data_IF_299672306142
#
_entry.id   IF_299672306142
#
_cell.length_a   1.000
_cell.length_b   1.000
_cell.length_c   1.000
_cell.angle_alpha   90.00
_cell.angle_beta   90.00
_cell.angle_gamma   90.00
#
_symmetry.space_group_name_H-M   'P 1'
#
loop_
_entity.id
_entity.type
_entity.pdbx_description
1 polymer ?
#
# COMPACT_ATOMS: atom_id res chain seq x y z
N UNK A 1 -1.16 1.22 -9.50
CA UNK A 1 -1.51 0.05 -8.64
C UNK A 1 -2.43 -0.02 -8.98
N UNK A 2 -3.05 -1.58 -8.74
CA UNK A 2 -4.51 -1.27 -9.28
C UNK A 2 -4.92 -2.08 -7.45
N UNK A 3 -6.40 -0.92 -7.42
CA UNK A 3 -7.01 -1.10 -5.78
C UNK A 3 -7.95 -1.85 -5.89
N UNK A 4 -8.53 -2.79 -4.78
CA UNK A 4 -9.52 -3.48 -5.21
C UNK A 4 -10.27 -3.08 -3.52
N UNK A 5 -10.19 -2.22 -3.24
CA UNK A 5 -10.54 -2.29 -1.71
C UNK A 5 -9.98 -2.64 -0.53
N UNK A 6 -10.92 -3.29 0.04
CA UNK A 6 -10.70 -3.35 2.23
C UNK A 6 -10.59 -5.02 1.98
N UNK A 7 -9.51 -5.45 2.15
CA UNK A 7 -9.07 -7.02 1.97
C UNK A 7 -10.36 -7.99 2.79
N UNK A 8 -10.78 -9.27 2.12
CA UNK A 8 -12.12 -10.08 2.77
C UNK A 8 -11.20 -11.32 2.61
N UNK A 9 -12.01 -12.13 4.05
CA UNK A 9 -12.55 -13.76 3.52
C UNK A 9 -13.43 -13.61 3.86
N UNK A 10 -14.47 -14.08 2.50
CA UNK A 10 -15.50 -14.49 2.04
C UNK A 10 -16.36 -15.92 2.11
N UNK A 11 -14.84 -16.66 2.32
CA UNK A 11 -15.42 -18.21 3.19
C UNK A 11 -14.01 -18.87 3.06
N UNK A 12 -14.08 -20.10 3.87
CA UNK A 12 -12.63 -20.79 4.39
C UNK A 12 -12.16 -20.99 3.22
N UNK A 13 -11.05 -19.96 2.54
CA UNK A 13 -10.08 -20.14 1.53
C UNK A 13 -9.71 -19.47 0.55
N UNK A 14 -11.34 -18.75 0.22
CA UNK A 14 -11.51 -17.51 -0.34
C UNK A 14 -11.44 -16.34 0.02
N UNK A 15 -10.72 -15.97 -0.37
CA UNK A 15 -9.81 -14.24 -0.42
C UNK A 15 -9.85 -13.33 -1.29
N UNK A 16 -9.70 -12.10 -1.15
CA UNK A 16 -9.85 -11.21 -2.02
C UNK A 16 -10.28 -9.65 -1.52
N UNK A 17 -10.34 -8.55 -2.20
CA UNK A 17 -11.36 -7.82 -1.46
C UNK A 17 -11.90 -7.11 -2.09
N UNK A 18 -12.94 -5.85 -0.94
CA UNK A 18 -14.25 -5.30 -1.52
C UNK A 18 -14.39 -3.77 -1.59
N UNK A 19 -14.39 -3.50 -3.08
CA UNK A 19 -14.45 -1.91 -2.60
C UNK A 19 -15.76 -1.13 -2.37
N UNK A 20 -15.32 0.16 -2.41
CA UNK A 20 -16.78 0.75 -1.40
C UNK A 20 -18.22 1.21 -1.79
N UNK A 21 -18.22 0.27 -3.61
CA UNK A 21 -19.52 0.28 -3.93
C UNK A 21 -20.39 -1.30 -3.92
N UNK A 22 -19.31 -2.19 -2.57
CA UNK A 22 -19.62 -3.59 -2.23
C UNK A 22 -19.17 -4.68 -3.93
N UNK A 23 -18.26 -4.17 -4.46
CA UNK A 23 -17.95 -4.81 -5.49
C UNK A 23 -17.18 -6.15 -4.96
N UNK A 24 -17.21 -7.22 -5.09
CA UNK A 24 -16.63 -8.26 -4.54
C UNK A 24 -15.44 -8.68 -5.70
N UNK A 25 -14.31 -8.87 -5.42
CA UNK A 25 -13.28 -9.46 -6.02
C UNK A 25 -12.32 -10.57 -5.11
N UNK A 26 -12.81 -11.52 -5.97
CA UNK A 26 -12.11 -12.79 -5.24
C UNK A 26 -10.42 -12.36 -5.97
N UNK A 27 -9.33 -13.35 -5.22
CA UNK A 27 -7.83 -13.51 -5.70
C UNK A 27 -7.75 -13.94 -6.94
N UNK A 28 -8.48 -14.84 -7.86
CA UNK A 28 -8.57 -15.34 -9.26
C UNK A 28 -8.81 -14.16 -9.75
N UNK A 29 -10.08 -13.33 -9.96
CA UNK A 29 -10.71 -12.00 -10.62
C UNK A 29 -9.23 -10.80 -10.81
N UNK A 30 -8.94 -10.56 -9.43
CA UNK A 30 -7.71 -9.85 -8.83
C UNK A 30 -6.61 -10.28 -9.64
N UNK A 31 -6.38 -11.65 -9.68
CA UNK A 31 -5.34 -12.06 -10.63
C UNK A 31 -5.26 -11.58 -12.66
N UNK A 32 -6.60 -12.25 -13.37
CA UNK A 32 -6.64 -12.07 -13.99
C UNK A 32 -6.55 -10.31 -14.59
N UNK A 33 -7.20 -9.37 -13.46
CA UNK A 33 -7.11 -8.04 -13.88
C UNK A 33 -5.99 -7.49 -14.12
N UNK A 34 -4.53 -8.04 -13.22
CA UNK A 34 -3.08 -7.68 -13.15
C UNK A 34 -2.98 -8.15 -14.49
N UNK A 35 -3.09 -9.85 -14.66
CA UNK A 35 -2.80 -9.90 -16.18
C UNK A 35 -2.65 -9.45 -17.32
N UNK A 36 -4.67 -9.14 -17.13
CA UNK A 36 -4.81 -8.15 -18.35
C UNK A 36 -3.91 -6.97 -18.23
N UNK A 37 -3.96 -6.25 -17.05
CA UNK A 37 -2.97 -4.23 -17.25
C UNK A 37 -1.13 -5.14 -17.36
N UNK A 38 -1.07 -6.26 -17.25
CA UNK A 38 0.43 -6.45 -17.54
C UNK A 38 0.45 -7.00 -19.30
N UNK A 39 -1.09 -7.24 -19.75
CA UNK A 39 -0.78 -7.71 -21.13
C UNK A 39 -0.90 -6.30 -21.92
N UNK A 40 -2.11 -5.12 -21.33
CA UNK A 40 -2.55 -4.06 -22.13
C UNK A 40 -1.15 -3.28 -22.27
N UNK A 41 -0.51 -2.95 -20.99
CA UNK A 41 1.42 -2.34 -20.89
C UNK A 41 2.01 -3.23 -21.67
N UNK A 42 2.41 -4.31 -21.71
CA UNK A 42 2.99 -4.76 -22.72
C UNK A 42 2.80 -4.22 -24.47
N UNK A 43 2.05 -4.46 -24.53
CA UNK A 43 1.71 -4.39 -25.84
C UNK A 43 1.37 -2.95 -26.37
N UNK A 44 1.22 -2.23 -25.51
CA UNK A 44 1.35 -0.18 -25.84
C UNK A 44 3.09 0.24 -25.15
N UNK A 45 3.61 -0.69 -25.11
CA UNK A 45 4.86 -0.17 -24.80
C UNK A 45 6.04 0.11 -25.73
N UNK A 46 6.71 1.48 -25.48
CA UNK A 46 7.52 2.14 -26.42
C UNK A 46 8.50 2.50 -26.41
N UNK A 47 8.99 1.42 -26.02
CA UNK A 47 10.32 1.29 -25.69
C UNK A 47 11.52 2.12 -24.74
N UNK A 48 10.47 2.72 -23.29
CA UNK A 48 11.35 3.39 -22.45
C UNK A 48 10.55 3.25 -21.25
N UNK A 49 11.48 2.94 -19.99
CA UNK A 49 11.41 2.40 -19.01
C UNK A 49 10.70 1.21 -18.78
N UNK A 50 10.37 0.89 -17.39
CA UNK A 50 9.83 -0.13 -17.06
C UNK A 50 8.43 -0.09 -15.67
N UNK A 51 7.55 -1.11 -15.31
CA UNK A 51 6.20 -1.04 -15.03
C UNK A 51 6.16 -1.97 -13.57
N UNK A 52 6.01 -1.35 -12.57
CA UNK A 52 5.47 -2.16 -11.19
C UNK A 52 3.89 -2.47 -11.81
N UNK A 53 3.61 -3.65 -11.56
CA UNK A 53 2.01 -3.63 -11.56
C UNK A 53 1.89 -4.51 -9.92
N UNK A 54 1.24 -3.19 -9.16
CA UNK A 54 0.97 -4.23 -8.03
C UNK A 54 -0.85 -4.63 -7.24
N UNK A 55 -0.57 -5.82 -7.27
CA UNK A 55 -2.08 -5.50 -5.99
C UNK A 55 -2.50 -4.72 -5.23
N UNK A 56 -3.11 -3.81 -5.10
CA UNK A 56 -3.51 -2.85 -4.10
C UNK A 56 -4.63 -3.08 -3.21
N UNK A 57 -4.70 -3.51 -1.70
CA UNK A 57 -6.06 -3.32 -1.02
C UNK A 57 -6.06 -2.53 0.09
N UNK A 58 -6.78 -2.39 0.86
CA UNK A 58 -6.88 -1.61 2.22
C UNK A 58 -7.27 -2.11 3.41
N UNK A 59 -7.29 -1.74 4.81
CA UNK A 59 -7.98 -2.22 5.61
C UNK A 59 -9.22 -1.86 5.91
N UNK A 60 -10.08 -0.85 5.54
CA UNK A 60 -11.30 -0.70 5.75
C UNK A 60 -12.39 -1.83 6.11
N UNK A 61 -12.49 -1.64 7.10
CA UNK A 61 -13.93 -2.76 7.96
C UNK A 61 -13.55 -3.92 7.96
N UNK A 62 -12.09 -4.34 7.51
CA UNK A 62 -12.26 -5.76 8.20
C UNK A 62 -12.64 -6.50 9.27
N UNK A 63 -12.24 -6.04 10.52
CA UNK A 63 -13.10 -6.08 11.86
C UNK A 63 -14.70 -6.22 11.42
N UNK A 64 -14.93 -5.61 11.19
CA UNK A 64 -16.64 -5.19 11.02
C UNK A 64 -17.36 -6.09 9.71
N UNK A 65 -16.63 -6.88 9.06
CA UNK A 65 -16.79 -7.81 7.90
C UNK A 65 -16.54 -9.15 8.36
N UNK A 66 -16.32 -9.37 9.59
CA UNK A 66 -16.37 -10.77 10.49
C UNK A 66 -14.76 -10.93 10.38
N UNK A 67 -13.69 -10.45 9.98
CA UNK A 67 -12.12 -10.68 10.04
C UNK A 67 -12.11 -10.90 11.24
N UNK A 68 -11.57 -12.36 11.36
CA UNK A 68 -10.17 -12.53 12.93
C UNK A 68 -8.67 -12.04 12.34
N UNK A 69 -7.78 -11.57 13.21
CA UNK A 69 -6.46 -11.59 12.94
C UNK A 69 -5.90 -12.81 12.04
N UNK A 70 -6.11 -13.79 12.59
CA UNK A 70 -5.73 -15.12 11.04
C UNK A 70 -6.01 -14.70 10.24
N UNK A 71 -7.33 -14.07 9.75
CA UNK A 71 -8.26 -13.85 8.48
C UNK A 71 -6.95 -12.75 7.50
N UNK A 72 -6.91 -11.48 8.29
CA UNK A 72 -6.09 -10.66 7.90
C UNK A 72 -4.58 -10.85 7.75
N UNK A 73 -4.12 -11.71 8.63
CA UNK A 73 -2.72 -12.59 8.18
C UNK A 73 -2.92 -13.28 6.93
N UNK A 74 -3.83 -14.02 6.95
CA UNK A 74 -3.69 -14.65 5.55
C UNK A 74 -4.16 -14.17 4.55
N UNK A 75 -5.03 -13.30 4.18
CA UNK A 75 -5.40 -12.30 3.31
C UNK A 75 -4.13 -11.61 2.56
N UNK A 76 -2.84 -11.04 3.39
CA UNK A 76 -2.06 -10.38 3.16
C UNK A 76 -0.86 -11.42 2.64
N UNK A 77 -1.13 -12.79 3.26
CA UNK A 77 -0.42 -13.75 3.00
C UNK A 77 -0.39 -14.33 1.06
N UNK A 78 -1.76 -14.03 1.00
CA UNK A 78 -2.00 -14.37 -0.42
C UNK A 78 -2.07 -12.97 -1.04
N UNK A 79 -2.54 -12.02 -0.87
CA UNK A 79 -1.74 -11.31 -2.18
C UNK A 79 -0.53 -11.10 -2.41
N UNK A 80 0.64 -11.41 -1.61
CA UNK A 80 1.99 -11.37 -1.88
C UNK A 80 2.02 -13.15 -2.90
N UNK A 81 1.03 -13.86 -2.38
CA UNK A 81 1.33 -15.07 -3.33
C UNK A 81 0.65 -14.73 -4.67
N UNK A 82 -0.48 -13.59 -5.12
CA UNK A 82 -0.74 -13.16 -6.15
C UNK A 82 0.15 -12.39 -7.33
N UNK A 83 1.08 -11.28 -6.41
CA UNK A 83 1.76 -10.73 -6.74
C UNK A 83 3.19 -11.71 -7.48
N UNK A 84 3.51 -13.08 -6.86
CA UNK A 84 4.60 -14.11 -7.39
C UNK A 84 3.69 -14.39 -8.70
N UNK A 85 2.40 -15.55 -8.27
CA UNK A 85 2.07 -15.64 -9.69
C UNK A 85 2.23 -14.43 -10.90
N UNK A 86 1.58 -13.04 -10.97
CA UNK A 86 1.85 -12.26 -11.95
C UNK A 86 2.71 -12.05 -12.26
N UNK A 87 4.26 -12.49 -11.35
CA UNK A 87 5.67 -12.39 -12.05
C UNK A 87 5.75 -13.57 -12.61
N UNK A 88 5.57 -14.78 -12.44
CA UNK A 88 5.80 -15.67 -13.18
C UNK A 88 4.82 -15.96 -14.44
N UNK A 89 3.45 -15.04 -14.84
CA UNK A 89 2.79 -14.98 -15.55
C UNK A 89 3.88 -14.27 -16.93
N UNK A 90 3.71 -13.18 -16.48
CA UNK A 90 5.20 -12.20 -16.79
C UNK A 90 6.19 -13.12 -17.46
N UNK A 91 6.92 -13.69 -16.61
CA UNK A 91 7.87 -14.37 -17.21
C UNK A 91 8.00 -15.61 -17.95
N UNK A 92 6.88 -16.17 -17.66
CA UNK A 92 6.46 -16.91 -19.15
C UNK A 92 6.14 -16.06 -20.77
N UNK A 93 5.12 -15.29 -20.59
CA UNK A 93 5.00 -14.42 -21.80
C UNK A 93 6.48 -13.43 -22.30
N UNK A 94 7.45 -13.35 -21.53
CA UNK A 94 8.80 -12.28 -21.89
C UNK A 94 8.83 -11.46 -21.51
N UNK A 95 7.69 -11.29 -20.43
CA UNK A 95 7.76 -9.52 -20.59
C UNK A 95 8.68 -8.80 -19.40
N UNK A 96 9.73 -8.34 -20.22
CA UNK A 96 11.24 -8.08 -19.07
C UNK A 96 11.16 -6.65 -18.81
N UNK A 97 10.08 -6.13 -19.16
CA UNK A 97 9.78 -4.51 -18.63
C UNK A 97 9.02 -3.91 -17.92
N UNK A 98 8.61 -5.65 -17.01
CA UNK A 98 7.57 -5.53 -16.01
C UNK A 98 8.01 -6.11 -14.61
N UNK A 99 7.52 -5.87 -13.42
CA UNK A 99 7.64 -6.37 -12.76
C UNK A 99 6.48 -6.81 -11.17
N UNK A 100 6.16 -7.57 -10.91
CA UNK A 100 4.79 -7.37 -9.61
C UNK A 100 5.29 -7.36 -8.72
N UNK A 101 4.45 -6.46 -7.69
CA UNK A 101 4.55 -5.96 -6.40
C UNK A 101 2.85 -6.19 -5.53
N UNK A 102 2.97 -5.85 -4.45
CA UNK A 102 1.76 -5.26 -3.69
C UNK A 102 1.90 -4.33 -3.37
N UNK A 103 0.33 -3.64 -2.64
CA UNK A 103 0.54 -2.40 -1.58
C UNK A 103 -0.81 -2.28 -0.96
N UNK A 104 -0.42 -1.94 0.42
CA UNK A 104 -1.39 -1.24 1.17
C UNK A 104 -1.69 -0.08 1.25
N UNK A 105 -2.90 0.34 1.99
CA UNK A 105 -3.82 1.23 1.78
C UNK A 105 -4.43 1.46 3.35
N UNK A 106 -2.90 1.56 4.09
CA UNK A 106 -3.09 1.46 6.06
C UNK A 106 -3.60 2.50 6.88
N UNK A 107 -4.84 2.65 6.80
CA UNK A 107 -5.27 3.80 6.95
C UNK A 107 -6.17 3.54 8.97
N UNK A 108 -5.27 4.80 9.93
CA UNK A 108 -5.67 4.26 11.06
C UNK A 108 -7.20 4.91 11.27
N UNK A 109 -8.07 5.48 10.30
CA UNK A 109 -9.70 5.81 10.56
C UNK A 109 -10.34 4.03 10.45
N UNK A 110 -9.74 3.39 9.66
CA UNK A 110 -10.90 2.53 9.01
C UNK A 110 -10.62 1.16 9.32
N UNK A 111 -9.51 0.56 10.39
CA UNK A 111 -9.90 -0.46 11.36
C UNK A 111 -8.94 -0.33 12.26
N UNK A 112 -8.66 -1.21 13.33
CA UNK A 112 -7.54 -1.24 14.35
C UNK A 112 -6.56 -1.64 14.31
N UNK A 113 -5.46 -1.01 14.91
CA UNK A 113 -3.92 -1.43 14.28
C UNK A 113 -3.70 -2.38 14.73
N UNK A 114 -4.34 -3.49 15.37
CA UNK A 114 -4.14 -4.61 15.92
C UNK A 114 -4.46 -6.06 14.44
N UNK A 115 -6.12 -5.75 14.24
CA UNK A 115 -6.15 -6.71 12.03
C UNK A 115 -4.94 -5.83 11.20
N UNK A 116 -4.81 -4.70 11.19
CA UNK A 116 -4.29 -4.06 9.93
C UNK A 116 -2.85 -4.44 9.86
N UNK A 117 -1.90 -4.43 11.67
CA UNK A 117 -0.84 -4.91 11.47
C UNK A 117 -0.77 -6.34 10.88
N UNK A 118 -1.97 -7.52 11.60
CA UNK A 118 -1.88 -8.74 10.60
C UNK A 118 -1.84 -9.21 9.04
N UNK A 119 -2.30 -8.03 8.39
CA UNK A 119 -2.28 -7.87 7.18
C UNK A 119 -0.75 -7.84 6.74
N UNK A 120 0.07 -6.66 7.00
CA UNK A 120 1.35 -6.66 6.71
C UNK A 120 2.31 -7.69 7.08
N UNK A 121 1.88 -8.22 8.75
CA UNK A 121 2.78 -9.36 9.07
C UNK A 121 2.75 -10.84 7.51
N UNK A 122 1.25 -10.93 7.26
CA UNK A 122 1.04 -11.99 6.66
C UNK A 122 2.03 -11.91 4.97
N UNK A 123 1.44 -10.55 4.30
CA UNK A 123 2.53 -10.46 3.54
C UNK A 123 3.68 -10.35 3.36
N UNK A 124 4.17 -10.15 4.52
CA UNK A 124 5.83 -10.28 4.37
C UNK A 124 6.47 -11.45 5.14
N UNK A 125 5.28 -12.50 5.77
CA UNK A 125 5.52 -13.56 5.99
C UNK A 125 6.13 -14.60 4.52
N UNK A 126 4.95 -14.15 3.59
CA UNK A 126 4.55 -14.98 2.22
C UNK A 126 6.36 -14.09 1.88
N UNK A 127 6.77 -13.20 1.73
CA UNK A 127 7.86 -12.73 1.37
C UNK A 127 8.67 -12.87 -0.07
N UNK A 128 7.58 -12.72 -0.82
CA UNK A 128 7.40 -12.78 -2.43
C UNK A 128 8.14 -10.96 -2.82
N UNK A 129 6.95 -10.04 -2.48
CA UNK A 129 6.91 -8.82 -3.22
C UNK A 129 7.45 -7.53 -2.12
N UNK A 130 7.84 -6.91 -2.73
CA UNK A 130 7.81 -5.97 -2.23
C UNK A 130 6.31 -5.24 -1.95
N UNK A 131 5.99 -4.70 -0.73
CA UNK A 131 4.62 -3.74 -0.71
C UNK A 131 4.67 -2.55 0.04
N UNK A 132 4.12 -1.88 -1.25
CA UNK A 132 4.23 -0.34 -1.31
C UNK A 132 2.86 0.31 -0.01
N UNK A 133 3.21 0.81 0.90
CA UNK A 133 2.21 1.12 2.42
C UNK A 133 2.26 2.72 1.38
N UNK A 134 0.64 2.74 0.93
CA UNK A 134 0.42 3.89 -0.26
C UNK A 134 -0.81 4.88 0.84
N UNK A 135 -1.40 4.03 2.44
CA UNK A 135 -1.81 5.01 3.25
C UNK A 135 -1.38 6.45 3.76
N UNK A 136 -2.47 6.53 4.97
CA UNK A 136 -2.01 7.46 5.54
C UNK A 136 -1.84 7.49 7.26
N UNK A 137 -1.30 8.73 7.51
CA UNK A 137 -0.81 8.79 9.03
C UNK A 137 -1.73 9.79 9.95
N UNK A 138 -2.85 9.57 9.26
CA UNK A 138 -4.09 9.99 9.76
C UNK A 138 -4.39 10.27 11.53
N UNK A 139 -4.28 11.39 12.07
CA UNK A 139 -4.76 11.77 13.45
C UNK A 139 -3.44 11.92 14.33
N UNK A 140 -2.40 11.10 13.67
CA UNK A 140 -1.24 11.65 14.18
C UNK A 140 -0.57 12.73 14.45
N UNK A 141 0.18 13.15 15.44
CA UNK A 141 0.79 14.25 15.60
C UNK A 141 1.75 14.45 14.47
N UNK A 142 1.39 16.09 14.30
CA UNK A 142 2.49 16.66 13.39
C UNK A 142 3.91 17.28 13.65
N UNK A 143 4.37 16.97 14.50
CA UNK A 143 5.47 17.24 15.41
C UNK A 143 6.00 16.13 16.15
N UNK A 144 7.65 16.28 16.96
CA UNK A 144 7.95 15.12 18.03
C UNK A 144 8.28 13.72 16.87
N UNK A 145 8.34 12.57 17.63
CA UNK A 145 8.92 11.28 17.31
C UNK A 145 7.68 10.41 17.92
N UNK A 146 6.29 10.11 18.53
CA UNK A 146 5.68 9.43 18.53
C UNK A 146 4.43 10.09 19.04
N UNK A 147 3.38 8.87 19.60
CA UNK A 147 2.17 9.77 20.24
C UNK A 147 1.21 9.32 19.47
N UNK A 148 0.05 9.07 19.66
CA UNK A 148 -1.11 8.62 19.61
C UNK A 148 -1.68 8.87 17.64
N UNK A 149 -2.25 8.56 17.21
CA UNK A 149 -3.03 8.42 15.45
C UNK A 149 -4.48 8.26 16.08
N UNK A 150 -5.23 8.06 15.10
CA UNK A 150 -6.56 8.47 14.89
C UNK A 150 -7.21 6.85 15.03
N UNK A 151 -8.25 6.74 16.00
CA UNK A 151 -9.30 5.05 16.08
C UNK A 151 -7.76 4.01 16.74
N UNK A 152 -7.59 4.88 18.18
CA UNK A 152 -6.49 3.89 19.04
C UNK A 152 -4.95 3.26 18.32
N UNK A 153 -4.13 4.09 17.30
CA UNK A 153 -3.24 3.90 16.96
C UNK A 153 -2.66 4.72 17.63
N UNK A 154 -1.14 3.90 17.50
CA UNK A 154 0.03 4.60 17.66
C UNK A 154 1.22 4.98 16.61
N UNK A 155 1.97 6.16 16.29
CA UNK A 155 2.62 6.54 16.12
C UNK A 155 3.48 5.35 15.50
N UNK A 156 3.92 4.15 16.04
CA UNK A 156 4.44 2.81 16.38
C UNK A 156 3.52 1.23 15.16
N UNK A 157 2.81 2.06 15.38
CA UNK A 157 1.74 1.15 14.58
C UNK A 157 1.68 1.80 13.11
N UNK A 158 1.44 2.89 12.83
CA UNK A 158 1.55 3.36 11.59
C UNK A 158 2.54 3.21 10.87
N UNK A 159 3.96 3.14 11.43
CA UNK A 159 5.78 2.97 11.43
C UNK A 159 5.64 1.05 11.34
N UNK A 160 5.10 0.60 11.85
CA UNK A 160 5.16 -0.72 11.68
C UNK A 160 4.32 -1.28 9.79
N UNK A 161 3.10 -0.66 10.17
CA UNK A 161 2.49 -1.37 8.98
C UNK A 161 3.18 -0.28 7.38
N UNK A 162 3.99 0.28 7.70
CA UNK A 162 4.79 1.04 6.30
C UNK A 162 5.78 0.91 6.26
N UNK A 163 6.56 0.16 7.33
CA UNK A 163 7.91 -0.05 6.62
C UNK A 163 8.39 -1.57 7.82
N UNK A 164 7.41 -2.51 8.05
CA UNK A 164 8.10 -3.46 8.92
C UNK A 164 7.85 -4.84 7.70
N UNK A 165 9.30 -5.70 7.40
CA UNK A 165 9.18 -7.25 6.86
C UNK A 165 10.08 -6.17 5.36
N UNK A 166 9.07 -6.04 4.53
CA UNK A 166 8.87 -6.13 2.94
C UNK A 166 8.00 -4.77 2.81
N UNK A 167 7.60 -3.93 3.81
CA UNK A 167 6.62 -2.71 3.50
C UNK A 167 7.70 -1.55 3.36
N UNK A 168 7.05 -0.43 2.44
CA UNK A 168 7.95 0.36 2.26
C UNK A 168 7.33 1.50 1.98
N UNK A 169 7.17 2.79 2.65
CA UNK A 169 6.55 3.95 2.58
C UNK A 169 6.40 4.23 1.44
N UNK A 170 5.04 4.38 0.71
CA UNK A 170 4.56 5.75 -0.38
C UNK A 170 3.55 6.41 -0.07
N UNK A 171 3.70 6.88 1.06
CA UNK A 171 2.50 8.25 1.72
C UNK A 171 1.65 8.63 0.87
N UNK A 172 0.51 8.60 1.20
CA UNK A 172 -0.82 10.14 0.83
C UNK A 172 -0.08 10.84 1.21
N UNK A 173 0.12 12.11 -0.06
CA UNK A 173 0.18 13.25 0.55
C UNK A 173 -0.35 14.90 -0.22
N UNK A 174 -2.24 14.51 0.53
CA UNK A 174 -2.71 15.49 -0.03
C UNK A 174 -1.91 16.88 0.48
N UNK A 175 -1.83 17.03 1.96
CA UNK A 175 -1.53 18.41 2.66
C UNK A 175 -0.63 18.81 3.23
N UNK A 176 0.19 19.48 3.63
CA UNK A 176 1.45 19.76 4.39
C UNK A 176 1.25 19.02 5.69
N UNK A 177 0.07 19.03 6.21
CA UNK A 177 0.00 18.24 7.54
C UNK A 177 0.56 16.76 7.50
N UNK A 178 -0.27 16.15 6.36
CA UNK A 178 0.29 14.85 5.95
C UNK A 178 2.10 14.69 5.99
N UNK A 179 2.62 15.31 5.16
CA UNK A 179 4.33 15.03 4.87
C UNK A 179 4.57 15.58 6.74
N UNK A 180 4.08 16.43 7.50
CA UNK A 180 4.50 16.36 9.04
C UNK A 180 4.45 15.12 10.07
N UNK A 181 2.95 14.58 9.34
CA UNK A 181 2.46 13.28 9.93
C UNK A 181 3.89 12.07 9.93
N UNK A 182 3.65 11.94 8.58
CA UNK A 182 4.42 11.16 8.30
C UNK A 182 6.11 11.35 8.88
N UNK A 183 6.94 12.61 8.88
CA UNK A 183 7.68 12.90 9.32
C UNK A 183 8.06 12.64 11.05
N UNK A 184 7.06 12.64 11.45
CA UNK A 184 6.95 11.79 12.68
C UNK A 184 7.08 10.67 12.66
N UNK A 185 6.10 9.78 11.92
CA UNK A 185 6.69 8.15 11.80
C UNK A 185 7.44 7.86 11.36
N UNK A 186 8.63 8.28 10.52
CA UNK A 186 10.14 7.92 9.99
C UNK A 186 10.51 8.56 11.51
N UNK A 187 10.67 9.47 12.41
CA UNK A 187 11.19 10.05 13.62
C UNK A 187 10.90 8.84 14.43
N UNK A 188 9.80 8.32 14.72
CA UNK A 188 9.80 7.18 15.41
C UNK A 188 10.25 5.86 15.32
N UNK A 189 10.02 5.37 13.99
CA UNK A 189 10.97 4.06 13.38
C UNK A 189 12.98 4.38 13.84
N UNK A 190 12.65 5.47 13.01
CA UNK A 190 14.45 6.02 13.52
C UNK A 190 15.13 5.72 11.98
N UNK A 191 16.25 5.18 12.66
CA UNK A 191 17.41 5.09 11.53
C UNK A 191 16.94 3.74 10.18
N UNK A 192 17.66 3.94 8.75
CA UNK A 192 16.92 3.07 7.89
C UNK A 192 15.64 3.40 7.09
N UNK A 193 14.58 4.15 7.77
CA UNK A 193 13.81 4.53 7.57
C UNK A 193 13.38 5.74 6.39
N UNK A 194 13.18 5.00 4.75
CA UNK A 194 13.39 6.03 3.86
C UNK A 194 12.01 5.83 2.80
N UNK A 195 11.49 6.96 3.03
CA UNK A 195 9.98 6.94 1.60
C UNK A 195 10.69 6.67 0.28
N UNK A 196 9.57 5.78 -0.46
CA UNK A 196 9.87 5.69 -1.90
C UNK A 196 9.35 6.52 -2.56
N UNK A 197 8.38 7.14 -2.07
CA UNK A 197 8.12 8.53 -2.46
C UNK A 197 7.36 9.32 -2.19
N UNK A 198 5.91 9.41 -2.53
CA UNK A 198 4.28 9.91 -2.59
C UNK A 198 3.42 9.73 -3.79
N UNK A 199 2.33 9.35 -2.63
CA UNK A 199 1.42 9.60 -3.67
C UNK A 199 0.44 10.70 -3.39
N UNK A 200 -0.47 11.01 -4.82
CA UNK A 200 -1.21 12.07 -4.39
C UNK A 200 -2.60 12.22 -5.55
N UNK A 201 -3.56 12.95 -5.32
CA UNK A 201 -4.33 13.35 -6.35
C UNK A 201 -4.46 14.25 -7.14
N UNK A 202 -5.02 15.16 -8.35
CA UNK A 202 -5.45 16.46 -8.51
C UNK A 202 -7.02 16.52 -8.09
N UNK A 203 -6.58 17.79 -8.25
CA UNK A 203 -7.92 18.51 -7.42
C UNK A 203 -8.14 18.51 -5.68
N UNK A 204 -7.48 18.45 -5.05
CA UNK A 204 -7.41 17.80 -3.50
C UNK A 204 -6.02 18.47 -3.48
N UNK A 205 -6.06 19.48 -2.66
CA UNK A 205 -5.16 20.56 -1.98
C UNK A 205 -3.94 20.45 -2.38
N UNK A 206 -3.09 20.18 -2.16
CA UNK A 206 -1.70 19.59 -3.19
C UNK A 206 -1.57 19.14 -4.58
N UNK A 207 -1.19 19.40 -5.05
CA UNK A 207 -0.53 18.94 -6.54
C UNK A 207 0.47 17.51 -6.07
N UNK A 208 0.23 16.51 -6.94
CA UNK A 208 1.32 15.38 -6.41
C UNK A 208 2.67 15.68 -6.58
N UNK A 209 3.48 17.11 -7.25
CA UNK A 209 4.70 16.94 -7.17
C UNK A 209 4.43 18.12 -6.22
N UNK A 210 3.82 18.60 -5.40
CA UNK A 210 3.93 19.63 -3.98
C UNK A 210 4.25 19.07 -2.87
N UNK A 211 2.87 17.93 -2.98
CA UNK A 211 3.20 16.77 -2.03
C UNK A 211 4.16 15.84 -1.56
N UNK A 212 4.77 15.64 -3.03
CA UNK A 212 6.82 14.95 -3.01
C UNK A 212 7.43 15.87 -2.15
N UNK A 213 7.65 17.72 -2.69
CA UNK A 213 7.89 18.39 -2.37
C UNK A 213 8.20 18.54 -0.73
N UNK A 214 6.84 18.74 -0.38
CA UNK A 214 6.66 19.05 1.25
C UNK A 214 7.09 17.65 1.68
N UNK A 215 7.12 16.32 1.37
CA UNK A 215 7.64 15.57 2.18
C UNK A 215 8.58 15.34 2.36
N UNK A 216 9.64 15.82 1.17
CA UNK A 216 10.94 16.33 0.89
C UNK A 216 11.77 16.84 1.23
N UNK A 217 11.06 17.98 1.21
CA UNK A 217 11.71 19.52 2.29
C UNK A 217 12.26 19.24 3.85
N UNK A 218 10.89 18.33 4.87
CA UNK A 218 11.15 17.81 5.83
C UNK A 218 12.32 16.76 5.89
N UNK A 219 12.31 15.68 5.13
CA UNK A 219 12.95 14.46 4.99
C UNK A 219 14.17 14.68 4.15
N UNK A 220 14.87 15.25 3.86
CA UNK A 220 15.41 15.88 2.93
C UNK A 220 16.85 14.61 2.36
N UNK A 221 16.81 13.91 1.57
CA UNK A 221 17.84 12.66 0.96
C UNK A 221 17.13 11.55 1.51
N UNK A 222 15.85 11.19 2.02
CA UNK A 222 15.07 10.63 2.88
C UNK A 222 14.03 10.07 2.20
N UNK A 223 13.41 11.09 0.63
CA UNK A 223 12.64 10.70 -0.23
C UNK A 223 13.23 10.40 -1.11
N UNK A 224 12.76 9.16 -1.91
CA UNK A 224 12.87 8.30 -3.33
C UNK A 224 12.13 9.72 -4.45
N UNK A 225 12.17 9.14 -5.42
CA UNK A 225 11.57 10.32 -7.12
C UNK A 225 9.95 9.27 -7.25
N UNK A 226 9.97 8.07 -6.41
CA UNK A 226 8.51 7.55 -7.12
C UNK A 226 7.78 8.43 -6.77
N UNK A 227 6.62 8.96 -7.90
CA UNK A 227 5.35 9.35 -7.85
C UNK A 227 4.01 9.03 -8.19
N UNK A 228 3.61 8.18 -7.36
CA UNK A 228 1.86 8.19 -7.89
C UNK A 228 0.89 8.97 -7.80
N UNK A 229 0.24 9.23 -8.67
CA UNK A 229 -1.23 9.85 -9.12
C UNK A 229 -2.05 9.16 -9.51
N UNK A 230 -3.06 9.37 -8.03
CA UNK A 230 -4.75 8.74 -8.80
C UNK A 230 -5.39 9.50 -9.38
N UNK A 231 -5.69 9.46 -10.13
CA UNK A 231 -6.72 10.21 -11.62
C UNK A 231 -6.41 11.26 -12.47
N UNK A 232 -4.87 10.79 -12.23
CA UNK A 232 -4.23 11.88 -13.73
C UNK A 232 -4.95 11.17 -14.48
#
# INVERSE_FOLDING_TARGET
MLDFGGARNYSPGVWGAQDFSNTIFSNSQILSALESAANGHHNGWTGTGSTIIAYGNNNSYMTSHGMSSSDAYNAGYYQSQRAQDLASYQSSHGYNKQSAAIGSDEEPGFDAPGISRQLIDGASAQGYALDYDYGSADGCPSSGSGGSCNNGWTVADVAHVSFYGSAVPLPEIYYTVNSDQWTVVRRNWGSGYLFWGSTGSTGVGLTPQQGWDALNARNSGLVLSELICFGC
#
